data_IF_571323649438
#
_entry.id   IF_571323649438
#
_cell.length_a   1.000
_cell.length_b   1.000
_cell.length_c   1.000
_cell.angle_alpha   90.00
_cell.angle_beta   90.00
_cell.angle_gamma   90.00
#
_symmetry.space_group_name_H-M   'P 1'
#
loop_
_entity.id
_entity.type
_entity.pdbx_description
1 polymer ?
#
# COMPACT_ATOMS: atom_id res chain seq x y z
N UNK A 1 -11.46 -13.68 9.86
CA UNK A 1 -10.45 -14.03 10.22
C UNK A 1 -10.01 -15.50 9.45
N UNK A 2 -8.83 -15.98 9.04
CA UNK A 2 -8.62 -16.50 8.51
C UNK A 2 -7.86 -18.17 8.69
N UNK A 3 -8.12 -19.07 9.71
CA UNK A 3 -7.32 -19.81 9.98
C UNK A 3 -7.09 -20.67 9.17
N UNK A 4 -5.62 -21.70 9.84
CA UNK A 4 -4.75 -22.35 8.82
C UNK A 4 -5.52 -24.25 9.06
N UNK A 5 -6.90 -24.54 8.12
CA UNK A 5 -7.44 -25.48 8.76
C UNK A 5 -6.67 -27.16 8.40
N UNK A 6 -5.52 -27.08 7.62
CA UNK A 6 -5.01 -28.08 7.25
C UNK A 6 -4.10 -28.40 8.30
N UNK A 7 -3.45 -27.63 9.42
CA UNK A 7 -2.41 -27.90 10.37
C UNK A 7 -3.25 -27.99 11.54
N UNK A 8 -4.49 -28.33 11.90
CA UNK A 8 -5.54 -28.03 12.83
C UNK A 8 -5.20 -29.23 13.61
N UNK A 9 -5.07 -28.73 15.40
CA UNK A 9 -5.24 -30.63 15.86
C UNK A 9 -6.92 -29.50 16.61
N UNK A 10 -7.56 -30.92 16.09
CA UNK A 10 -8.99 -31.03 16.45
C UNK A 10 -9.26 -31.47 17.20
N UNK A 11 -8.55 -32.48 18.16
CA UNK A 11 -8.68 -33.32 19.20
C UNK A 11 -8.25 -31.72 20.58
N UNK A 12 -7.31 -31.17 20.15
CA UNK A 12 -6.85 -30.32 20.82
C UNK A 12 -8.52 -29.23 20.79
N UNK A 13 -8.73 -28.67 19.81
CA UNK A 13 -9.84 -27.36 19.61
C UNK A 13 -11.24 -28.50 20.36
N UNK A 14 -11.28 -29.63 20.43
CA UNK A 14 -12.87 -29.66 20.49
C UNK A 14 -12.73 -30.55 22.59
N UNK A 15 -11.19 -30.20 22.92
CA UNK A 15 -10.90 -30.07 24.54
C UNK A 15 -11.31 -28.81 25.07
N UNK A 16 -10.45 -28.07 24.62
CA UNK A 16 -10.35 -26.71 24.35
C UNK A 16 -12.17 -26.08 24.89
N UNK A 17 -12.63 -26.55 23.89
CA UNK A 17 -14.18 -25.91 23.42
C UNK A 17 -15.36 -26.65 24.40
N UNK A 18 -14.95 -27.59 24.61
CA UNK A 18 -15.80 -28.53 26.50
C UNK A 18 -15.46 -27.78 26.87
N UNK A 19 -14.31 -27.22 27.85
CA UNK A 19 -14.00 -26.82 28.65
C UNK A 19 -14.49 -25.71 28.94
N UNK A 20 -14.40 -24.71 27.92
CA UNK A 20 -14.82 -23.00 27.75
C UNK A 20 -16.85 -23.06 27.62
N UNK A 21 -17.42 -24.33 27.03
CA UNK A 21 -18.97 -24.39 27.26
C UNK A 21 -19.21 -24.33 29.11
N UNK A 22 -18.50 -25.46 29.92
CA UNK A 22 -18.91 -25.90 30.66
C UNK A 22 -18.53 -24.29 31.41
N UNK A 23 -17.57 -23.80 31.00
CA UNK A 23 -17.34 -22.37 32.18
C UNK A 23 -17.72 -21.03 30.97
N UNK A 24 -18.93 -21.65 30.57
CA UNK A 24 -19.85 -20.16 29.76
C UNK A 24 -20.85 -19.79 30.62
N UNK A 25 -20.63 -18.67 31.00
CA UNK A 25 -21.91 -17.75 32.33
C UNK A 25 -23.10 -18.38 31.59
N UNK A 26 -23.84 -18.75 32.35
CA UNK A 26 -25.88 -19.01 32.15
C UNK A 26 -26.06 -17.55 31.41
N UNK A 27 -27.15 -17.78 30.34
CA UNK A 27 -27.66 -16.66 29.82
C UNK A 27 -29.18 -16.98 30.22
N UNK A 28 -29.44 -15.77 31.46
CA UNK A 28 -30.85 -15.34 31.74
C UNK A 28 -32.05 -15.22 30.91
N UNK A 29 -32.84 -16.14 31.04
CA UNK A 29 -33.76 -15.85 30.68
C UNK A 29 -34.64 -15.03 30.07
N UNK A 30 -34.71 -14.30 29.14
CA UNK A 30 -35.40 -12.94 28.88
C UNK A 30 -36.77 -13.33 28.89
N UNK A 31 -37.57 -12.21 28.99
CA UNK A 31 -39.14 -12.14 28.97
C UNK A 31 -39.62 -12.22 27.73
N UNK A 32 -38.49 -12.25 26.73
CA UNK A 32 -38.70 -12.36 25.55
C UNK A 32 -37.90 -13.89 24.98
N UNK A 33 -38.61 -14.86 24.27
CA UNK A 33 -38.34 -15.59 23.69
C UNK A 33 -37.17 -15.44 22.64
N UNK A 34 -37.64 -14.67 21.73
CA UNK A 34 -36.48 -14.15 20.51
C UNK A 34 -35.09 -13.35 21.07
N UNK A 35 -35.20 -12.78 22.29
CA UNK A 35 -33.87 -12.04 22.86
C UNK A 35 -33.08 -12.95 23.56
N UNK A 36 -33.72 -13.91 23.90
CA UNK A 36 -33.29 -15.12 24.50
C UNK A 36 -32.36 -16.16 23.87
N UNK A 37 -33.06 -16.45 22.43
CA UNK A 37 -32.14 -17.18 21.86
C UNK A 37 -30.92 -16.38 20.98
N UNK A 38 -31.05 -15.21 20.52
CA UNK A 38 -29.83 -14.00 19.86
C UNK A 38 -29.48 -13.90 21.00
N UNK A 39 -29.09 -14.03 22.27
CA UNK A 39 -28.09 -13.84 23.37
C UNK A 39 -27.69 -14.70 23.73
N UNK A 40 -28.50 -16.22 23.64
CA UNK A 40 -27.27 -17.41 23.60
C UNK A 40 -26.29 -17.61 22.40
N UNK A 41 -27.30 -17.18 21.27
CA UNK A 41 -26.18 -17.13 19.89
C UNK A 41 -25.04 -16.58 19.64
N UNK A 42 -25.27 -15.56 20.50
CA UNK A 42 -24.19 -14.36 20.67
C UNK A 42 -23.00 -14.81 22.00
N UNK A 43 -23.74 -16.06 22.50
CA UNK A 43 -22.10 -16.05 23.88
C UNK A 43 -21.48 -17.37 23.16
N UNK A 44 -22.65 -18.04 22.35
CA UNK A 44 -22.28 -19.56 22.01
C UNK A 44 -21.24 -19.09 20.68
N UNK A 45 -21.63 -17.90 20.11
CA UNK A 45 -20.64 -17.43 18.94
C UNK A 45 -19.05 -16.94 19.41
N UNK A 46 -19.19 -16.33 20.30
CA UNK A 46 -18.40 -15.77 21.27
C UNK A 46 -17.50 -16.78 21.70
N UNK A 47 -17.79 -17.82 22.61
CA UNK A 47 -17.10 -18.87 22.83
C UNK A 47 -16.22 -19.86 21.72
N UNK A 48 -17.05 -19.86 20.35
CA UNK A 48 -16.68 -20.81 19.28
C UNK A 48 -15.44 -19.81 18.67
N UNK A 49 -16.11 -18.19 18.63
CA UNK A 49 -14.45 -17.75 18.14
C UNK A 49 -13.12 -17.58 18.92
N UNK A 50 -13.59 -17.87 20.62
CA UNK A 50 -12.49 -17.68 21.28
C UNK A 50 -11.39 -19.01 21.59
N UNK A 51 -12.29 -20.05 21.08
CA UNK A 51 -11.28 -21.25 20.71
C UNK A 51 -10.75 -21.06 19.44
N UNK A 52 -11.55 -21.02 18.37
CA UNK A 52 -10.90 -20.86 17.10
C UNK A 52 -9.52 -19.93 17.69
N UNK A 53 -9.34 -18.98 18.17
CA UNK A 53 -8.04 -17.88 18.39
C UNK A 53 -7.13 -18.29 19.00
N UNK A 54 -7.11 -20.06 19.92
CA UNK A 54 -6.57 -20.01 20.74
C UNK A 54 -5.74 -20.86 20.37
N UNK A 55 -6.77 -22.12 19.58
CA UNK A 55 -6.33 -23.22 19.14
C UNK A 55 -5.62 -23.65 18.26
N UNK A 56 -6.45 -22.40 16.87
CA UNK A 56 -5.91 -22.49 15.41
C UNK A 56 -4.47 -21.51 15.15
N UNK A 57 -4.08 -22.08 14.28
CA UNK A 57 -2.69 -21.67 14.06
C UNK A 57 -3.51 -20.43 13.56
N UNK A 58 -3.49 -19.23 13.29
CA UNK A 58 -3.79 -17.45 12.26
C UNK A 58 -3.34 -18.36 11.09
N UNK A 59 -3.69 -18.52 10.08
CA UNK A 59 -3.46 -18.35 8.44
C UNK A 59 -2.40 -17.00 8.52
N UNK A 60 -1.19 -16.54 8.43
CA UNK A 60 -0.74 -15.32 8.13
C UNK A 60 -0.70 -15.33 6.69
N UNK A 61 -1.47 -14.15 6.49
CA UNK A 61 -1.19 -13.52 4.90
C UNK A 61 -0.02 -13.30 4.97
N UNK A 62 0.67 -14.10 3.42
CA UNK A 62 1.82 -13.93 3.43
C UNK A 62 2.57 -12.75 3.87
N UNK A 63 3.27 -12.24 4.54
CA UNK A 63 4.06 -11.48 4.70
C UNK A 63 4.48 -10.83 3.70
N UNK A 64 4.06 -10.47 2.92
CA UNK A 64 4.76 -9.79 1.86
C UNK A 64 5.78 -9.16 1.65
N UNK A 65 6.87 -9.64 1.53
CA UNK A 65 8.20 -8.57 1.25
C UNK A 65 8.07 -7.83 -0.09
N UNK A 66 6.75 -7.40 -0.24
CA UNK A 66 6.64 -6.54 -1.30
C UNK A 66 6.48 -5.32 -1.08
N UNK A 67 7.56 -4.57 -1.90
CA UNK A 67 7.72 -3.24 -1.53
C UNK A 67 6.96 -2.36 -1.01
N UNK A 68 6.86 -1.52 -0.16
CA UNK A 68 5.97 -1.00 1.09
C UNK A 68 4.62 -0.32 0.22
N UNK A 69 5.06 0.58 -0.88
CA UNK A 69 3.67 0.84 -2.01
C UNK A 69 3.03 -0.40 -2.44
N UNK A 70 3.43 -1.70 -2.12
CA UNK A 70 2.53 -2.62 -2.86
C UNK A 70 1.06 -2.81 -2.19
N UNK A 71 0.03 -2.47 -2.76
CA UNK A 71 -1.33 -2.95 -2.15
C UNK A 71 -2.09 -4.29 -2.67
N UNK A 72 -2.94 -4.94 -1.61
CA UNK A 72 -3.93 -5.66 -1.98
C UNK A 72 -4.57 -5.37 -3.83
N UNK A 73 -4.79 -4.04 -3.43
CA UNK A 73 -5.87 -3.10 -4.90
C UNK A 73 -4.90 -3.13 -6.10
N UNK A 74 -3.93 -3.00 -5.65
CA UNK A 74 -2.43 -3.36 -6.98
C UNK A 74 -2.89 -4.79 -7.42
N UNK A 75 -2.37 -5.62 -6.74
CA UNK A 75 -2.21 -7.05 -6.57
C UNK A 75 -3.59 -7.37 -7.62
N UNK A 76 -4.70 -7.10 -7.03
CA UNK A 76 -6.25 -7.28 -8.09
C UNK A 76 -6.24 -6.68 -9.27
N UNK A 77 -5.82 -5.27 -9.63
CA UNK A 77 -5.39 -4.56 -10.88
C UNK A 77 -4.48 -5.71 -11.34
N UNK A 78 -3.46 -5.93 -10.65
CA UNK A 78 -2.15 -7.09 -11.53
C UNK A 78 -2.93 -8.06 -12.40
N UNK A 79 -3.70 -9.05 -11.21
CA UNK A 79 -5.11 -9.67 -11.78
C UNK A 79 -5.48 -9.78 -12.98
N UNK A 80 -6.54 -8.39 -13.20
CA UNK A 80 -7.21 -7.89 -14.09
C UNK A 80 -6.80 -7.78 -15.40
N UNK A 81 -5.25 -7.30 -15.09
CA UNK A 81 -4.36 -6.64 -16.23
C UNK A 81 -4.10 -7.64 -17.04
N UNK A 82 -3.33 -8.53 -16.65
CA UNK A 82 -3.53 -9.82 -16.98
C UNK A 82 -4.29 -11.04 -17.42
N UNK A 83 -5.63 -10.98 -17.01
CA UNK A 83 -5.95 -11.39 -17.60
C UNK A 83 -6.76 -10.70 -19.39
N UNK A 84 -7.19 -9.50 -18.98
CA UNK A 84 -7.49 -8.92 -20.23
C UNK A 84 -6.45 -8.42 -21.04
N UNK A 85 -5.25 -9.04 -20.68
CA UNK A 85 -4.09 -9.09 -21.80
C UNK A 85 -4.18 -10.46 -22.76
N UNK A 86 -4.53 -11.32 -21.34
CA UNK A 86 -4.63 -12.66 -22.08
C UNK A 86 -5.43 -13.30 -23.00
N UNK A 87 -7.01 -12.53 -22.74
CA UNK A 87 -8.38 -12.53 -23.33
C UNK A 87 -7.95 -11.67 -25.05
N UNK A 88 -7.27 -10.67 -25.29
CA UNK A 88 -6.90 -9.89 -26.11
C UNK A 88 -6.13 -11.01 -27.56
N UNK A 89 -5.15 -11.42 -26.60
CA UNK A 89 -4.13 -12.36 -27.08
C UNK A 89 -4.63 -13.13 -28.31
N UNK A 90 -5.54 -14.20 -27.22
CA UNK A 90 -6.24 -15.06 -27.82
C UNK A 90 -7.18 -15.33 -28.35
N UNK A 91 -7.99 -14.04 -28.44
CA UNK A 91 -9.03 -13.43 -29.69
C UNK A 91 -8.85 -13.86 -31.33
N UNK A 92 -9.38 -14.43 -31.65
CA UNK A 92 -8.93 -14.80 -33.22
C UNK A 92 -9.55 -13.85 -34.24
N UNK A 93 -10.68 -13.82 -33.76
CA UNK A 93 -11.50 -12.77 -34.81
C UNK A 93 -10.79 -10.95 -34.43
N UNK A 94 -10.49 -10.62 -35.91
CA UNK A 94 -9.91 -9.13 -35.96
C UNK A 94 -10.48 -7.96 -35.31
N UNK A 95 -12.09 -8.06 -35.56
CA UNK A 95 -12.72 -7.07 -34.44
C UNK A 95 -12.84 -6.63 -33.33
N UNK A 96 -13.26 -8.22 -32.54
CA UNK A 96 -13.15 -8.23 -31.59
C UNK A 96 -12.03 -8.02 -31.15
N UNK A 97 -10.80 -8.72 -31.63
CA UNK A 97 -9.36 -8.17 -30.83
C UNK A 97 -8.60 -6.89 -31.05
N UNK A 98 -9.50 -6.25 -31.68
CA UNK A 98 -9.25 -4.55 -31.97
C UNK A 98 -10.03 -3.64 -30.95
N UNK A 99 -11.04 -4.15 -30.70
CA UNK A 99 -12.21 -3.96 -28.90
C UNK A 99 -11.72 -4.27 -27.75
N UNK A 100 -10.43 -5.28 -27.94
CA UNK A 100 -10.52 -5.75 -26.53
C UNK A 100 -9.08 -5.28 -26.27
N UNK A 101 -8.35 -5.32 -27.37
CA UNK A 101 -7.29 -4.15 -27.39
C UNK A 101 -7.16 -2.99 -26.85
N UNK A 102 -8.15 -2.28 -27.27
CA UNK A 102 -8.75 -0.55 -26.49
C UNK A 102 -9.01 -1.03 -25.15
N UNK A 103 -9.38 -2.01 -24.96
CA UNK A 103 -9.90 -2.74 -23.07
C UNK A 103 -8.61 -2.58 -22.38
N UNK A 104 -7.95 -3.67 -23.17
CA UNK A 104 -6.56 -3.65 -22.52
C UNK A 104 -5.86 -2.87 -22.26
N UNK A 105 -5.75 -2.13 -23.46
CA UNK A 105 -4.19 -0.53 -23.43
C UNK A 105 -5.45 0.30 -22.77
N UNK A 106 -6.83 0.72 -22.47
CA UNK A 106 -7.50 1.45 -21.30
C UNK A 106 -6.96 1.15 -20.00
N UNK A 107 -7.25 -0.06 -19.27
CA UNK A 107 -6.95 -0.56 -17.91
C UNK A 107 -5.57 -0.73 -18.06
N UNK A 108 -4.73 -1.07 -18.87
CA UNK A 108 -3.22 -0.63 -18.32
C UNK A 108 -2.38 0.47 -18.50
N UNK A 109 -2.79 1.76 -19.14
CA UNK A 109 -2.66 2.99 -18.53
C UNK A 109 -3.00 3.62 -17.03
N UNK A 110 -4.66 2.91 -16.79
CA UNK A 110 -4.78 2.93 -15.37
C UNK A 110 -3.93 2.49 -14.49
N UNK A 111 -3.74 1.29 -14.43
CA UNK A 111 -3.10 0.61 -13.75
C UNK A 111 -1.56 0.56 -13.36
N UNK A 112 -0.95 1.41 -14.36
CA UNK A 112 0.05 1.92 -14.88
C UNK A 112 0.44 3.39 -13.32
N UNK A 113 -0.68 4.35 -14.25
CA UNK A 113 -0.94 5.32 -13.01
C UNK A 113 -1.10 5.11 -11.32
N UNK A 114 -1.74 4.08 -11.38
CA UNK A 114 -2.01 3.67 -9.80
C UNK A 114 -0.89 3.35 -9.31
N UNK A 115 0.03 2.45 -10.02
CA UNK A 115 1.51 2.29 -9.64
C UNK A 115 2.41 3.60 -9.24
N UNK A 116 2.35 4.36 -9.97
CA UNK A 116 2.99 5.34 -9.98
C UNK A 116 2.53 6.64 -8.79
N UNK A 117 1.55 6.25 -8.34
CA UNK A 117 0.81 6.95 -7.34
C UNK A 117 0.89 6.42 -5.83
N UNK A 118 0.83 5.39 -5.60
CA UNK A 118 0.96 4.26 -4.93
C UNK A 118 2.77 4.29 -4.61
N UNK A 119 3.47 4.34 -5.22
CA UNK A 119 4.91 4.38 -5.39
C UNK A 119 5.51 5.84 -4.32
N UNK A 120 4.56 7.04 -5.49
CA UNK A 120 4.52 9.07 -4.66
C UNK A 120 4.11 8.46 -3.40
N UNK A 121 3.08 8.51 -3.14
CA UNK A 121 2.44 8.26 -1.84
C UNK A 121 3.00 7.51 -0.61
N UNK A 122 3.59 6.24 -1.31
CA UNK A 122 4.38 5.67 -0.22
C UNK A 122 5.83 6.30 0.19
N UNK A 123 6.63 7.08 -0.97
CA UNK A 123 7.69 7.33 -1.00
C UNK A 123 7.39 8.98 0.14
N UNK A 124 6.29 10.00 -0.47
CA UNK A 124 5.93 10.87 0.90
C UNK A 124 5.57 10.17 2.28
N UNK A 125 4.92 9.36 2.58
CA UNK A 125 4.63 9.15 4.23
C UNK A 125 6.25 8.42 4.46
N UNK A 126 6.72 7.82 3.63
CA UNK A 126 8.26 7.20 4.25
C UNK A 126 9.47 8.45 4.30
N UNK A 127 9.36 9.67 3.67
CA UNK A 127 10.08 10.52 4.02
C UNK A 127 9.85 11.20 4.97
N UNK A 128 8.41 11.63 5.10
CA UNK A 128 7.98 11.99 6.44
C UNK A 128 8.21 11.55 7.48
N UNK A 129 7.66 10.31 7.77
CA UNK A 129 8.44 9.17 8.62
C UNK A 129 9.74 9.24 9.14
N UNK A 130 10.78 9.23 8.01
CA UNK A 130 11.86 9.59 8.44
C UNK A 130 12.42 10.53 8.69
N UNK A 131 11.76 12.19 8.22
CA UNK A 131 12.10 13.37 8.79
C UNK A 131 11.68 13.68 10.15
N UNK A 132 10.25 12.79 10.46
CA UNK A 132 9.79 12.87 11.62
C UNK A 132 10.93 12.50 13.03
N UNK A 133 11.30 11.37 12.40
CA UNK A 133 12.05 10.05 13.60
C UNK A 133 14.08 10.57 13.29
N UNK A 134 14.11 11.31 12.36
CA UNK A 134 15.76 11.45 12.30
C UNK A 134 15.85 13.07 10.91
N UNK A 135 15.31 13.96 11.29
CA UNK A 135 15.18 15.07 10.39
C UNK A 135 16.73 15.06 9.60
N UNK A 136 17.83 14.75 10.06
CA UNK A 136 19.24 15.05 9.87
C UNK A 136 19.62 13.63 9.02
N UNK A 137 18.81 12.69 9.11
CA UNK A 137 19.10 11.42 9.17
C UNK A 137 19.10 11.53 7.45
N UNK A 138 18.55 11.81 6.58
CA UNK A 138 19.00 12.25 5.47
C UNK A 138 20.17 12.73 4.59
N UNK A 139 20.57 14.35 5.33
CA UNK A 139 21.99 14.55 5.13
C UNK A 139 23.02 14.22 5.77
N UNK A 140 22.85 13.42 6.86
CA UNK A 140 23.77 12.72 7.39
C UNK A 140 24.42 11.58 6.13
N UNK A 141 23.35 10.84 5.70
CA UNK A 141 23.95 9.62 4.70
C UNK A 141 24.28 10.44 3.69
N UNK A 142 23.66 11.39 3.42
CA UNK A 142 24.53 11.94 2.15
C UNK A 142 25.83 12.36 2.17
N UNK A 143 25.95 13.61 3.08
CA UNK A 143 27.43 13.73 3.82
C UNK A 143 28.32 12.84 3.88
N UNK A 144 27.93 11.66 4.34
CA UNK A 144 28.53 10.63 4.56
C UNK A 144 28.65 9.69 3.60
N UNK A 145 28.39 10.10 2.09
CA UNK A 145 28.28 9.23 0.74
C UNK A 145 27.97 8.12 0.68
N UNK A 146 26.71 7.85 2.15
CA UNK A 146 25.71 6.27 1.99
C UNK A 146 25.26 6.28 1.19
N UNK A 147 24.85 7.42 0.45
CA UNK A 147 23.98 7.27 -0.90
C UNK A 147 24.58 8.03 -2.38
N UNK A 148 24.65 7.43 -3.68
CA UNK A 148 24.98 7.80 -4.54
C UNK A 148 24.30 9.20 -5.04
N UNK A 149 24.53 10.11 -4.87
CA UNK A 149 23.99 12.04 -5.28
C UNK A 149 23.82 11.76 -6.81
N UNK A 150 24.38 10.73 -7.66
CA UNK A 150 24.35 10.79 -9.15
C UNK A 150 22.58 10.78 -9.25
N UNK A 151 21.97 9.72 -8.94
CA UNK A 151 20.61 9.80 -8.72
C UNK A 151 19.92 11.34 -9.07
N UNK A 152 20.04 12.09 -7.72
CA UNK A 152 18.97 12.96 -7.30
C UNK A 152 19.32 14.17 -7.54
N UNK A 153 20.13 14.62 -8.41
CA UNK A 153 20.20 16.12 -9.38
C UNK A 153 19.80 15.61 -10.46
N UNK A 154 18.20 15.75 -10.67
CA UNK A 154 18.12 16.09 -12.52
C UNK A 154 18.65 17.73 -12.58
N UNK A 155 18.84 18.07 -14.15
CA UNK A 155 19.06 19.13 -14.81
C UNK A 155 17.35 19.40 -14.43
N UNK A 156 17.69 21.03 -13.82
CA UNK A 156 16.36 22.26 -13.60
C UNK A 156 16.36 23.02 -14.75
N UNK A 157 15.04 23.09 -15.23
CA UNK A 157 14.67 24.27 -16.05
C UNK A 157 14.48 25.81 -15.18
N UNK A 158 15.02 26.40 -15.76
CA UNK A 158 15.00 27.91 -15.15
C UNK A 158 14.19 28.96 -16.14
N UNK A 159 13.11 29.68 -15.64
CA UNK A 159 12.45 30.63 -16.56
C UNK A 159 13.31 31.57 -17.77
N UNK A 160 14.62 31.96 -17.58
CA UNK A 160 14.97 32.74 -18.11
C UNK A 160 16.23 31.99 -18.47
N UNK A 161 17.04 30.79 -18.27
CA UNK A 161 18.36 30.36 -18.96
C UNK A 161 18.11 29.25 -19.88
N UNK A 162 16.75 28.45 -19.52
CA UNK A 162 16.52 26.92 -20.39
C UNK A 162 16.99 26.12 -19.36
N UNK A 163 17.39 25.07 -19.60
CA UNK A 163 17.75 23.39 -18.69
C UNK A 163 19.41 24.29 -18.10
N UNK A 164 19.21 23.63 -17.10
CA UNK A 164 20.71 23.68 -16.47
C UNK A 164 21.80 22.67 -16.69
N UNK A 165 22.66 23.10 -17.40
CA UNK A 165 24.06 22.13 -17.92
C UNK A 165 24.94 21.56 -16.77
N UNK A 166 25.36 22.32 -15.81
CA UNK A 166 26.52 22.26 -15.00
C UNK A 166 25.41 21.81 -13.74
N UNK A 167 25.86 20.97 -12.64
CA UNK A 167 25.41 20.60 -11.27
C UNK A 167 25.39 22.00 -10.32
N UNK A 168 26.18 22.44 -10.52
CA UNK A 168 26.75 24.06 -9.14
C UNK A 168 25.31 25.01 -9.97
N UNK A 169 24.78 25.33 -11.09
CA UNK A 169 23.88 26.19 -11.88
C UNK A 169 22.44 25.33 -11.26
N UNK A 170 22.37 23.76 -11.03
CA UNK A 170 21.35 23.17 -10.70
C UNK A 170 21.23 23.39 -9.26
N UNK A 171 22.20 23.16 -8.09
CA UNK A 171 22.25 23.58 -7.02
C UNK A 171 21.70 24.74 -6.69
N UNK A 172 22.51 25.71 -7.32
CA UNK A 172 22.19 27.30 -6.95
C UNK A 172 21.07 27.55 -7.79
N UNK A 173 20.61 27.26 -8.48
CA UNK A 173 18.70 27.39 -8.86
C UNK A 173 17.88 26.44 -7.63
N UNK A 174 17.91 25.71 -6.82
CA UNK A 174 17.51 24.70 -5.98
C UNK A 174 17.56 25.75 -4.79
N UNK A 175 18.74 26.07 -4.44
CA UNK A 175 19.18 27.15 -2.95
C UNK A 175 18.44 28.12 -3.24
N UNK A 176 18.40 28.65 -4.46
CA UNK A 176 17.47 29.99 -4.92
C UNK A 176 16.50 29.85 -4.38
N UNK A 177 15.37 28.96 -5.14
CA UNK A 177 13.77 28.38 -4.79
C UNK A 177 13.33 27.91 -3.48
N UNK A 178 14.25 27.67 -2.73
CA UNK A 178 14.16 26.35 -1.36
C UNK A 178 14.48 27.45 -0.35
N UNK A 179 15.20 28.72 -0.44
CA UNK A 179 15.85 29.40 0.39
C UNK A 179 16.31 30.90 -0.33
N UNK A 180 14.67 31.69 -0.62
CA UNK A 180 15.01 32.72 -1.41
C UNK A 180 16.22 34.01 -0.04
N UNK A 181 16.83 34.33 -0.74
CA UNK A 181 17.24 35.82 -0.19
C UNK A 181 16.23 36.54 0.77
N UNK A 182 16.64 37.07 1.57
CA UNK A 182 15.22 37.73 2.38
C UNK A 182 15.29 39.28 1.36
N UNK A 183 16.15 39.62 0.20
CA UNK A 183 15.67 40.12 -0.44
C UNK A 183 14.92 40.23 -1.12
N UNK A 184 14.24 39.21 -1.48
CA UNK A 184 13.46 38.66 -2.61
C UNK A 184 12.09 37.83 -2.02
N UNK A 185 11.58 38.98 -1.05
CA UNK A 185 9.80 38.16 -0.78
C UNK A 185 8.66 39.10 -1.43
N UNK A 186 9.45 39.34 -3.10
CA UNK A 186 8.42 39.05 -4.27
C UNK A 186 8.59 38.57 -5.45
N UNK A 187 7.31 37.21 -5.09
CA UNK A 187 7.70 36.20 -6.45
C UNK A 187 8.39 35.15 -6.41
N UNK A 188 7.83 34.30 -5.49
CA UNK A 188 9.04 32.52 -5.92
C UNK A 188 8.79 32.13 -7.51
N UNK A 189 9.34 31.84 -8.30
CA UNK A 189 9.35 31.70 -9.97
C UNK A 189 9.28 30.40 -9.49
N UNK A 190 8.25 29.36 -9.40
CA UNK A 190 8.11 27.98 -9.61
C UNK A 190 8.51 27.20 -10.31
N UNK A 191 9.80 26.76 -10.03
CA UNK A 191 10.19 25.72 -10.64
C UNK A 191 9.49 24.53 -11.00
N UNK A 192 9.23 23.73 -12.44
CA UNK A 192 8.98 22.75 -13.07
C UNK A 192 9.57 21.86 -13.20
N UNK A 193 9.69 20.43 -12.54
CA UNK A 193 9.98 19.16 -13.28
C UNK A 193 10.27 19.27 -14.69
N UNK A 194 11.45 18.82 -14.80
CA UNK A 194 11.87 18.44 -16.28
C UNK A 194 10.74 17.14 -16.81
N UNK A 195 10.06 16.98 -17.84
CA UNK A 195 8.60 15.93 -17.99
C UNK A 195 9.48 14.97 -19.06
N UNK A 196 9.79 13.69 -19.15
CA UNK A 196 10.06 12.62 -20.06
C UNK A 196 9.34 12.33 -21.31
#
# INVERSE_FOLDING_TARGET
MRFNLKDADWGKFGRVLRTKLSQAPPVEPSLSQKDFIDSTVAELTKVYQNTCTETLKRTRLPRYKKTIWWSFRLERMKKRNVRLRRTYQRTMDADLRAQRASVWRAFQAWYKNAIREARENSYERATLDDLQKNPFGMLYKTSAKKYSCKRMLAAVRTADSGDTLTIEATLQAYLNALVPSDEHDRAIPLLTPRTW
#
